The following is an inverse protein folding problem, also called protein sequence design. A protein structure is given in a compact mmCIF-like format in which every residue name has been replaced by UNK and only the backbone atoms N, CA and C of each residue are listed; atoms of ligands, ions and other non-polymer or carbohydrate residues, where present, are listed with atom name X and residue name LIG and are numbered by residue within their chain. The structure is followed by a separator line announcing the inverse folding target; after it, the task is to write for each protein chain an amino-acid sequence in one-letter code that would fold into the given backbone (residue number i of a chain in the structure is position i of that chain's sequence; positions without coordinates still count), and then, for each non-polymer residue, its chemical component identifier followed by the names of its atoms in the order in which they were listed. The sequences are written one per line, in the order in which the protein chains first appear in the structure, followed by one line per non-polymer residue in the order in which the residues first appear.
data_IF_955702059529
#
_entry.id   IF_955702059529
#
_cell.length_a   1.000
_cell.length_b   1.000
_cell.length_c   1.000
_cell.angle_alpha   90.00
_cell.angle_beta   90.00
_cell.angle_gamma   90.00
#
_symmetry.space_group_name_H-M   'P 1'
#
loop_
_entity.id
_entity.type
_entity.pdbx_description
1 polymer ?
#
# COMPACT_ATOMS: atom_id res chain seq x y z
N UNK A 1 -8.02 2.61 -17.77
CA UNK A 1 -7.61 3.90 -16.94
C UNK A 1 -8.20 3.07 -15.35
N UNK A 2 -6.85 3.40 -14.30
CA UNK A 2 -7.67 2.97 -12.93
C UNK A 2 -8.73 3.52 -12.74
N UNK A 3 -9.42 2.83 -11.70
CA UNK A 3 -10.89 3.42 -11.63
C UNK A 3 -10.28 4.50 -9.77
N UNK A 4 -10.32 5.81 -9.66
CA UNK A 4 -10.12 6.34 -8.60
C UNK A 4 -11.14 6.30 -7.86
N UNK A 5 -12.22 6.16 -8.38
CA UNK A 5 -13.82 6.05 -6.92
C UNK A 5 -13.86 5.63 -6.36
N UNK A 6 -13.41 4.81 -5.79
CA UNK A 6 -13.74 4.36 -4.40
C UNK A 6 -12.36 4.31 -3.48
N UNK A 7 -11.40 5.49 -3.50
CA UNK A 7 -9.99 5.86 -2.97
C UNK A 7 -10.35 7.49 -2.54
N UNK A 8 -9.20 8.10 -1.33
CA UNK A 8 -9.22 9.00 -0.93
C UNK A 8 -7.45 8.89 -1.59
N UNK A 9 -6.87 10.12 -0.82
CA UNK A 9 -4.96 10.23 -0.95
C UNK A 9 -4.57 10.72 -0.03
N UNK A 10 -4.00 10.20 1.09
CA UNK A 10 -3.04 11.24 1.49
C UNK A 10 -1.83 11.62 1.13
N UNK A 11 -1.45 13.08 1.23
CA UNK A 11 -0.79 13.39 0.67
C UNK A 11 0.78 14.17 1.55
N UNK A 12 1.75 14.10 1.72
CA UNK A 12 3.05 14.02 2.63
C UNK A 12 2.97 15.83 2.71
N UNK A 13 1.67 16.73 3.01
CA UNK A 13 1.95 18.07 3.64
C UNK A 13 1.47 18.33 4.16
N UNK A 14 1.31 19.22 4.95
CA UNK A 14 0.47 20.08 5.91
C UNK A 14 0.45 19.34 7.16
N UNK A 15 -0.16 19.97 8.21
CA UNK A 15 0.00 19.63 9.84
C UNK A 15 -1.69 19.08 10.06
N UNK A 16 -2.08 18.25 10.38
CA UNK A 16 -2.11 16.90 9.76
C UNK A 16 -2.05 16.62 8.69
N UNK A 17 -1.03 15.92 7.89
CA UNK A 17 -0.88 15.43 6.12
C UNK A 17 -2.36 15.45 5.71
N UNK A 18 -2.72 16.41 4.16
CA UNK A 18 -3.55 16.52 3.91
C UNK A 18 -3.90 15.47 3.25
N UNK A 19 -5.93 15.29 2.43
CA UNK A 19 -6.25 14.43 2.37
C UNK A 19 -7.01 15.27 1.14
N UNK A 20 -6.68 14.25 -0.10
CA UNK A 20 -7.27 14.77 -1.54
C UNK A 20 -8.29 13.72 -1.69
N UNK A 21 -10.17 14.54 -1.68
CA UNK A 21 -10.86 12.84 -1.48
C UNK A 21 -11.17 12.95 -2.84
N UNK A 22 -12.44 11.79 -2.82
CA UNK A 22 -12.69 10.90 -3.77
C UNK A 22 -13.17 11.31 -5.01
N UNK A 23 -13.92 12.46 -4.89
CA UNK A 23 -14.56 13.50 -6.15
C UNK A 23 -13.22 14.56 -6.40
N UNK A 24 -12.32 14.96 -5.57
CA UNK A 24 -11.13 15.44 -6.34
C UNK A 24 -10.75 14.66 -7.29
N UNK A 25 -10.35 13.29 -6.96
CA UNK A 25 -9.39 12.49 -7.77
C UNK A 25 -10.47 11.89 -8.91
N UNK A 26 -11.32 12.26 -8.74
CA UNK A 26 -12.24 11.50 -9.93
C UNK A 26 -12.41 12.98 -11.06
N UNK A 27 -11.95 14.15 -10.32
CA UNK A 27 -11.85 15.76 -11.04
C UNK A 27 -10.70 15.69 -11.69
N UNK A 28 -9.97 14.49 -11.78
CA UNK A 28 -8.46 14.93 -12.68
C UNK A 28 -7.32 15.37 -11.65
N UNK A 29 -7.34 15.44 -10.34
CA UNK A 29 -6.11 16.11 -9.32
C UNK A 29 -5.02 15.72 -9.68
N UNK A 30 -4.49 16.50 -10.08
CA UNK A 30 -2.91 16.75 -10.02
C UNK A 30 -1.60 17.42 -9.08
N UNK A 31 -0.92 16.79 -8.75
CA UNK A 31 0.14 17.88 -7.54
C UNK A 31 1.76 17.36 -7.73
N UNK A 32 2.43 17.72 -7.02
CA UNK A 32 3.67 17.45 -6.60
C UNK A 32 3.80 15.81 -6.39
N UNK A 33 2.82 15.49 -5.46
CA UNK A 33 3.45 14.26 -5.32
C UNK A 33 2.07 13.32 -5.53
N UNK A 34 1.23 13.66 -6.31
CA UNK A 34 0.85 12.54 -6.91
C UNK A 34 0.12 12.73 -8.32
N UNK A 35 0.02 12.30 -9.70
CA UNK A 35 -0.56 12.22 -11.14
C UNK A 35 -1.26 11.45 -11.45
N UNK A 36 -2.00 11.34 -12.10
CA UNK A 36 -2.96 10.55 -12.96
C UNK A 36 -3.35 10.72 -14.21
N UNK A 37 -2.79 9.60 -15.22
CA UNK A 37 -2.87 9.88 -16.57
C UNK A 37 -3.45 8.79 -17.22
N UNK A 38 -3.46 8.65 -18.26
CA UNK A 38 -4.32 7.65 -18.79
C UNK A 38 -4.31 6.57 -19.31
N UNK A 39 -3.37 5.89 -18.55
CA UNK A 39 -2.38 4.48 -18.19
C UNK A 39 -1.90 4.69 -17.39
N UNK A 40 -1.60 5.75 -16.38
CA UNK A 40 -0.91 5.58 -14.79
C UNK A 40 -1.16 6.35 -13.89
N UNK A 41 -1.30 5.78 -12.42
CA UNK A 41 -1.21 6.82 -11.26
C UNK A 41 0.41 7.00 -11.24
N UNK A 42 1.09 8.28 -11.00
CA UNK A 42 2.27 7.95 -10.00
C UNK A 42 2.23 9.11 -8.55
N UNK A 43 2.97 7.97 -7.80
CA UNK A 43 2.98 8.31 -6.64
C UNK A 43 4.51 8.64 -6.23
N UNK A 44 4.61 9.84 -5.29
CA UNK A 44 5.45 10.56 -4.80
C UNK A 44 5.81 10.75 -3.32
N UNK A 45 6.44 10.29 -2.63
CA UNK A 45 7.18 10.76 -0.92
C UNK A 45 8.53 11.08 -1.04
N UNK A 46 8.89 11.99 -0.36
CA UNK A 46 10.16 12.49 -0.24
C UNK A 46 10.73 12.38 1.22
N UNK A 47 11.34 12.13 1.48
CA UNK A 47 11.75 11.82 3.33
C UNK A 47 11.74 12.73 4.03
N UNK A 48 11.20 14.04 3.33
CA UNK A 48 11.50 15.19 4.11
C UNK A 48 9.37 15.36 4.12
N UNK A 49 9.27 14.81 3.59
CA UNK A 49 7.42 14.88 3.94
C UNK A 49 6.97 14.85 5.03
N UNK A 50 5.63 15.26 5.21
CA UNK A 50 5.01 15.64 6.24
C UNK A 50 4.25 13.99 6.89
N UNK A 51 4.86 13.71 8.66
CA UNK A 51 3.78 12.33 8.85
C UNK A 51 2.20 12.26 9.37
N UNK A 52 1.90 11.33 9.55
CA UNK A 52 0.73 11.43 10.44
C UNK A 52 1.32 11.53 11.58
N UNK A 53 0.60 11.86 12.56
CA UNK A 53 0.61 11.85 14.01
C UNK A 53 1.35 10.69 14.57
N UNK A 54 1.31 9.74 14.11
CA UNK A 54 1.88 8.46 15.02
C UNK A 54 2.90 7.77 14.05
N UNK A 55 2.67 7.87 12.73
CA UNK A 55 3.93 7.50 11.60
C UNK A 55 5.50 8.04 11.93
N UNK A 56 6.45 7.26 12.04
CA UNK A 56 7.40 7.59 11.65
C UNK A 56 7.90 8.00 10.07
N UNK A 57 7.37 8.16 9.33
CA UNK A 57 7.69 8.13 7.40
C UNK A 57 6.52 8.76 6.81
N UNK A 58 7.36 9.36 6.12
CA UNK A 58 6.15 10.10 4.92
C UNK A 58 5.37 9.05 4.05
N UNK A 59 4.02 9.69 3.44
CA UNK A 59 3.16 8.50 2.74
C UNK A 59 2.75 9.63 1.58
N UNK A 60 2.97 8.93 0.03
CA UNK A 60 1.66 9.57 -1.05
C UNK A 60 0.54 8.22 -0.90
N UNK A 61 -0.26 7.95 -0.42
CA UNK A 61 -1.38 6.78 -0.03
C UNK A 61 -2.31 6.93 -0.60
N UNK A 62 -3.11 5.78 -1.25
CA UNK A 62 -4.93 5.71 -1.52
C UNK A 62 -5.09 5.19 -0.26
N UNK A 63 -6.24 5.24 0.08
CA UNK A 63 -6.93 4.29 0.78
C UNK A 63 -8.51 4.11 0.75
N UNK A 64 -8.70 2.84 0.78
CA UNK A 64 -10.78 2.52 0.12
C UNK A 64 -11.52 3.28 0.89
N UNK A 65 -12.44 3.44 0.11
CA UNK A 65 -13.50 4.40 0.05
C UNK A 65 -14.53 3.42 -0.35
N UNK A 66 -15.38 4.16 -0.16
CA UNK A 66 -17.51 3.84 -1.31
C UNK A 66 -17.05 4.79 -1.92
N UNK A 67 -18.03 5.04 -3.17
CA UNK A 67 -17.91 5.68 -4.25
C UNK A 67 -18.21 7.09 -4.06
N UNK A 68 -18.99 7.49 -2.60
CA UNK A 68 -19.59 8.72 -2.27
C UNK A 68 -18.33 9.10 -1.69
N UNK A 69 -17.29 8.65 -0.75
CA UNK A 69 -16.06 8.99 -0.89
C UNK A 69 -16.42 8.89 0.93
N UNK A 70 -17.01 8.45 1.27
CA UNK A 70 -16.91 7.45 2.45
C UNK A 70 -16.03 6.85 3.48
N UNK A 71 -15.51 5.95 4.35
CA UNK A 71 -14.54 5.15 4.30
C UNK A 71 -14.89 3.87 4.23
N UNK A 72 -14.33 3.28 3.78
CA UNK A 72 -14.63 1.69 3.54
C UNK A 72 -13.91 0.83 4.09
N UNK A 73 -14.73 0.44 5.55
CA UNK A 73 -14.40 -0.32 6.39
C UNK A 73 -14.67 -1.48 6.22
N UNK A 74 -14.28 -2.86 6.16
CA UNK A 74 -14.44 -4.15 5.58
C UNK A 74 -14.09 -4.85 7.19
N UNK A 75 -15.36 -5.62 7.34
CA UNK A 75 -14.75 -7.78 7.99
C UNK A 75 -14.53 -8.57 6.76
N UNK A 76 -13.04 -9.17 7.76
CA UNK A 76 -12.66 -10.50 6.07
C UNK A 76 -13.71 -11.25 6.00
N UNK A 77 -14.44 -11.49 7.29
CA UNK A 77 -15.55 -13.32 6.70
C UNK A 77 -16.75 -12.86 6.05
N UNK A 78 -16.60 -11.58 5.63
CA UNK A 78 -17.95 -11.10 4.84
C UNK A 78 -17.70 -11.27 3.13
N UNK A 79 -16.59 -11.25 2.52
CA UNK A 79 -16.06 -11.60 1.10
C UNK A 79 -15.03 -12.03 1.17
N UNK A 80 -14.76 -12.34 -0.04
CA UNK A 80 -13.20 -12.82 -0.77
C UNK A 80 -12.39 -11.04 -1.31
N UNK A 81 -11.39 -10.73 -0.58
CA UNK A 81 -11.38 -9.57 -0.48
C UNK A 81 -9.77 -9.59 -1.16
N UNK A 82 -9.41 -8.94 -2.21
CA UNK A 82 -8.99 -8.59 -3.05
C UNK A 82 -8.20 -6.99 -3.19
N UNK A 83 -6.84 -7.24 -3.63
CA UNK A 83 -6.29 -6.13 -3.93
C UNK A 83 -4.79 -6.31 -4.94
N UNK A 84 -5.46 -6.28 -6.28
CA UNK A 84 -5.14 -6.33 -7.39
C UNK A 84 -3.63 -5.29 -7.72
N UNK A 85 -2.82 -5.24 -8.19
CA UNK A 85 -2.19 -4.42 -8.98
C UNK A 85 -0.81 -4.62 -9.60
N UNK A 86 -0.46 -3.60 -10.93
CA UNK A 86 0.31 -3.90 -11.49
C UNK A 86 1.01 -2.65 -11.59
N UNK A 87 2.47 -2.37 -11.25
CA UNK A 87 3.60 -1.46 -10.88
C UNK A 87 4.65 -1.38 -11.63
N UNK A 88 5.38 -0.62 -11.15
CA UNK A 88 6.83 -0.84 -11.06
C UNK A 88 7.52 0.99 -9.86
N UNK A 89 8.80 -0.05 -9.39
CA UNK A 89 9.29 1.38 -8.19
C UNK A 89 9.81 1.61 -8.89
N UNK A 90 10.09 2.90 -9.52
CA UNK A 90 11.16 3.98 -9.42
C UNK A 90 12.36 4.66 -8.88
N UNK A 91 12.12 4.61 -7.81
CA UNK A 91 12.90 5.07 -6.67
C UNK A 91 13.04 4.91 -5.30
N UNK A 92 13.69 4.54 -4.63
CA UNK A 92 13.74 4.33 -3.35
C UNK A 92 14.63 5.10 -2.38
N UNK A 93 14.14 5.19 -1.02
CA UNK A 93 15.03 6.38 -0.25
C UNK A 93 16.26 5.62 0.09
N UNK A 94 16.93 6.19 0.82
CA UNK A 94 18.58 5.83 1.28
C UNK A 94 18.36 4.18 2.00
N UNK A 95 16.97 4.07 2.37
CA UNK A 95 17.15 2.82 3.39
C UNK A 95 16.64 1.76 2.06
N UNK A 96 16.45 1.79 0.90
CA UNK A 96 16.11 0.71 0.05
C UNK A 96 14.65 0.58 0.08
N UNK A 97 13.72 1.11 1.16
CA UNK A 97 12.29 0.40 1.36
C UNK A 97 11.26 1.84 1.29
N UNK A 98 9.96 0.66 0.81
CA UNK A 98 9.23 1.37 0.54
C UNK A 98 7.88 0.57 0.63
N UNK A 99 6.55 0.87 1.15
CA UNK A 99 5.59 -0.04 1.79
C UNK A 99 4.27 0.36 0.30
N UNK A 100 3.96 -0.77 -0.53
CA UNK A 100 3.33 -0.54 -1.99
C UNK A 100 2.02 -0.78 -1.78
N UNK A 101 1.32 -1.37 -0.52
CA UNK A 101 0.13 -2.23 -0.54
C UNK A 101 0.32 -2.97 0.77
N UNK A 102 -1.29 -2.32 1.50
CA UNK A 102 -0.85 -2.55 2.85
C UNK A 102 -2.86 -3.51 3.02
N UNK A 103 -3.49 -3.95 4.22
CA UNK A 103 -4.16 -4.08 4.93
C UNK A 103 -4.24 -3.65 5.62
N UNK A 104 -4.84 -2.59 6.11
CA UNK A 104 -4.69 -1.62 7.63
C UNK A 104 -6.05 -1.90 8.57
N UNK A 105 -5.78 -1.69 9.44
CA UNK A 105 -6.58 -1.93 10.50
C UNK A 105 -7.80 -0.35 11.14
N UNK A 106 -8.55 0.24 10.94
CA UNK A 106 -9.80 1.07 11.18
C UNK A 106 -9.46 1.17 12.58
N UNK A 107 -9.20 2.71 12.91
CA UNK A 107 -8.39 3.05 14.28
C UNK A 107 -7.83 2.22 14.82
N UNK A 108 -6.69 1.95 14.02
CA UNK A 108 -5.48 1.49 15.17
C UNK A 108 -4.13 2.32 14.05
N UNK A 109 -3.33 1.69 14.86
CA UNK A 109 -1.63 2.40 14.44
C UNK A 109 -0.95 0.92 13.47
N UNK A 110 -1.69 -0.43 13.85
CA UNK A 110 -1.17 -1.76 13.18
C UNK A 110 -1.33 -2.37 12.66
N UNK A 111 -1.11 -2.20 11.00
CA UNK A 111 -1.58 -2.96 9.99
C UNK A 111 -1.31 -4.52 10.28
N UNK A 112 -2.53 -5.25 9.56
CA UNK A 112 -2.46 -6.65 9.24
C UNK A 112 -1.43 -7.02 8.47
N UNK A 113 -0.75 -6.34 7.49
CA UNK A 113 -0.52 -6.63 6.67
C UNK A 113 0.55 -5.32 5.59
N UNK A 114 1.85 -5.02 5.46
CA UNK A 114 2.09 -4.38 4.70
C UNK A 114 3.12 -5.09 3.39
N UNK A 115 2.69 -4.71 2.16
CA UNK A 115 3.52 -5.44 1.26
C UNK A 115 4.60 -4.32 1.13
N UNK A 116 5.91 -4.61 0.82
CA UNK A 116 7.44 -3.94 1.07
C UNK A 116 8.10 -4.26 -0.20
N UNK A 117 8.23 -3.32 -0.99
CA UNK A 117 9.85 -3.36 -1.81
C UNK A 117 10.68 -3.03 -1.47
N UNK A 118 11.91 -4.07 -1.23
CA UNK A 118 13.70 -3.79 -0.46
C UNK A 118 14.57 -4.04 -1.16
N UNK A 119 14.73 -2.89 -2.07
CA UNK A 119 15.93 -2.42 -2.95
C UNK A 119 17.27 -2.96 -1.83
N UNK A 120 19.00 -3.40 -2.80
CA UNK A 120 19.81 -3.53 -2.20
C UNK A 120 20.85 -2.95 -3.18
N UNK A 121 21.05 -1.64 -2.81
CA UNK A 121 22.40 -1.34 -3.90
C UNK A 121 23.35 -2.19 -4.56
N UNK A 122 23.89 -2.86 -3.87
CA UNK A 122 25.06 -4.10 -3.66
C UNK A 122 24.78 -5.12 -4.89
N UNK A 123 22.87 -5.77 -5.17
CA UNK A 123 22.82 -6.01 -5.94
C UNK A 123 21.85 -5.48 -7.33
N UNK A 124 21.45 -4.49 -6.93
CA UNK A 124 20.73 -3.91 -8.12
C UNK A 124 19.26 -4.41 -8.03
N UNK A 125 19.14 -5.09 -7.01
CA UNK A 125 17.48 -5.95 -7.01
C UNK A 125 16.70 -5.46 -5.58
N UNK A 126 15.37 -5.59 -6.13
CA UNK A 126 14.72 -5.49 -4.66
C UNK A 126 13.98 -6.74 -4.43
N UNK A 127 13.55 -7.04 -3.19
CA UNK A 127 12.72 -8.32 -2.88
C UNK A 127 11.07 -7.25 -2.81
N UNK A 128 10.19 -8.45 -2.63
CA UNK A 128 8.86 -8.11 -2.68
C UNK A 128 8.49 -8.66 -0.78
N UNK A 129 8.49 -8.48 0.01
CA UNK A 129 8.52 -8.83 1.38
C UNK A 129 7.19 -8.68 2.01
N UNK A 130 6.46 -9.50 2.40
CA UNK A 130 5.12 -9.43 3.47
C UNK A 130 5.41 -9.22 4.78
N UNK A 131 4.76 -8.16 5.06
CA UNK A 131 5.14 -8.01 6.70
C UNK A 131 4.11 -7.89 7.41
N UNK A 132 3.76 -9.64 8.06
CA UNK A 132 2.39 -10.00 8.73
C UNK A 132 2.21 -10.01 10.17
N UNK A 133 1.22 -9.40 10.77
CA UNK A 133 0.99 -9.37 12.07
C UNK A 133 -0.09 -10.36 12.15
N UNK A 134 -0.19 -11.57 12.42
CA UNK A 134 -1.12 -12.70 12.20
C UNK A 134 -1.85 -12.93 13.58
N UNK A 135 -1.54 -12.34 14.89
CA UNK A 135 -2.44 -11.81 15.60
C UNK A 135 -2.86 -10.24 16.05
N UNK A 136 -4.04 -9.44 16.23
CA UNK A 136 -4.07 -8.16 16.17
C UNK A 136 -3.29 -7.38 17.64
N UNK A 137 -2.73 -9.03 18.92
CA UNK A 137 -2.26 -8.29 19.76
C UNK A 137 -0.28 -8.42 19.38
N UNK A 138 -0.04 -8.48 18.37
CA UNK A 138 1.40 -9.40 17.91
C UNK A 138 1.97 -7.84 17.99
N UNK A 139 2.99 -7.59 18.78
CA UNK A 139 4.00 -6.89 18.43
C UNK A 139 4.50 -6.38 17.56
N UNK A 140 5.09 -7.20 16.73
CA UNK A 140 5.87 -7.41 15.55
C UNK A 140 5.76 -8.07 14.74
N UNK A 141 5.41 -7.67 13.60
CA UNK A 141 5.01 -8.35 12.60
C UNK A 141 6.26 -9.65 12.01
N UNK A 142 5.83 -11.22 11.41
CA UNK A 142 6.38 -11.92 10.32
C UNK A 142 7.10 -11.25 9.11
N UNK A 143 8.36 -11.18 8.87
CA UNK A 143 8.95 -10.94 7.63
C UNK A 143 9.09 -11.96 6.80
N UNK A 144 8.33 -11.88 5.58
CA UNK A 144 8.08 -13.47 4.52
C UNK A 144 9.00 -12.54 3.35
N UNK A 145 9.93 -12.68 2.79
CA UNK A 145 10.27 -13.08 1.31
C UNK A 145 9.34 -13.58 0.32
N UNK A 146 8.66 -12.88 -0.53
CA UNK A 146 7.88 -13.54 -1.27
C UNK A 146 8.27 -13.63 -2.52
N UNK A 147 8.69 -12.36 -3.61
CA UNK A 147 9.73 -12.94 -4.87
C UNK A 147 11.26 -11.82 -4.30
N UNK A 148 12.20 -12.50 -5.38
CA UNK A 148 12.98 -11.62 -5.30
C UNK A 148 13.85 -11.27 -6.99
N UNK A 149 14.91 -10.60 -7.09
CA UNK A 149 15.02 -10.11 -8.41
C UNK A 149 14.34 -9.38 -9.05
N UNK A 150 13.35 -8.17 -8.44
CA UNK A 150 12.95 -7.14 -9.17
C UNK A 150 13.41 -5.83 -9.17
N UNK A 151 14.11 -5.82 -10.32
CA UNK A 151 14.98 -4.21 -10.80
C UNK A 151 13.95 -2.93 -10.27
N UNK A 152 14.74 -1.75 -10.00
CA UNK A 152 14.18 -0.36 -9.97
C UNK A 152 13.50 -0.68 -11.89
N UNK A 153 11.80 0.26 -11.68
CA UNK A 153 12.08 0.40 -12.92
C UNK A 153 10.85 -0.98 -13.96
N UNK A 154 11.42 -2.18 -13.20
CA UNK A 154 10.57 -2.97 -13.73
C UNK A 154 9.61 -3.36 -13.37
N UNK A 155 8.30 -3.56 -14.23
CA UNK A 155 6.92 -3.87 -13.66
C UNK A 155 6.21 -5.88 -13.61
N UNK A 156 5.97 -5.19 -12.37
CA UNK A 156 5.95 -6.36 -11.86
C UNK A 156 4.03 -6.17 -11.36
N UNK A 157 3.53 -7.40 -10.81
CA UNK A 157 2.25 -7.70 -10.19
C UNK A 157 2.48 -8.14 -8.96
N UNK A 158 1.38 -7.38 -7.88
CA UNK A 158 1.66 -8.40 -6.59
C UNK A 158 -0.40 -8.18 -6.63
N UNK A 159 -0.50 -9.12 -5.81
CA UNK A 159 -1.99 -9.47 -5.38
C UNK A 159 -2.22 -10.05 -4.28
N UNK A 160 -3.21 -9.09 -3.25
CA UNK A 160 -3.49 -9.33 -1.72
C UNK A 160 -4.91 -10.13 -1.65
N UNK A 161 -4.92 -11.24 -0.78
CA UNK A 161 -6.22 -11.83 -1.01
C UNK A 161 -6.04 -11.86 0.51
N UNK A 162 -7.16 -12.01 0.89
CA UNK A 162 -7.75 -12.64 2.20
C UNK A 162 -9.08 -12.93 2.25
N UNK A 163 -9.30 -14.35 2.01
CA UNK A 163 -10.44 -14.69 2.01
C UNK A 163 -11.41 -15.02 3.36
N UNK A 164 -12.83 -15.24 2.91
CA UNK A 164 -13.61 -15.11 4.33
C UNK A 164 -13.19 -16.34 5.60
N UNK A 165 -12.65 -17.68 5.47
CA UNK A 165 -11.93 -18.55 6.32
C UNK A 165 -10.70 -17.56 6.93
N UNK A 166 -10.25 -16.67 6.28
CA UNK A 166 -9.30 -16.28 6.84
C UNK A 166 -7.87 -16.50 6.18
N UNK A 167 -7.48 -16.83 5.41
CA UNK A 167 -6.60 -17.30 4.36
C UNK A 167 -5.77 -16.11 4.14
N UNK A 168 -4.60 -15.43 4.29
CA UNK A 168 -3.94 -14.62 3.97
C UNK A 168 -3.31 -15.22 3.05
N UNK A 169 -3.03 -14.58 1.35
CA UNK A 169 -2.22 -15.01 0.25
C UNK A 169 -1.50 -13.52 -0.12
N UNK A 170 -0.21 -13.45 -0.61
CA UNK A 170 0.79 -12.63 -1.05
C UNK A 170 0.90 -13.39 -2.70
N UNK A 171 0.58 -12.58 -3.83
CA UNK A 171 1.27 -13.15 -4.50
C UNK A 171 2.28 -12.06 -5.24
N UNK A 172 3.45 -11.96 -5.91
CA UNK A 172 4.28 -11.14 -6.20
C UNK A 172 5.10 -11.43 -7.43
N UNK A 173 5.47 -10.87 -8.84
CA UNK A 173 6.38 -11.25 -9.51
C UNK A 173 6.48 -12.89 -9.67
N UNK A 174 5.35 -13.75 -9.85
CA UNK A 174 5.34 -14.84 -10.26
C UNK A 174 5.17 -16.13 -9.04
N UNK A 175 5.27 -15.57 -7.94
CA UNK A 175 5.78 -16.15 -7.01
C UNK A 175 4.62 -16.15 -5.74
N UNK A 176 4.23 -17.40 -4.87
CA UNK A 176 2.84 -16.91 -4.17
C UNK A 176 3.42 -17.50 -2.72
N UNK A 177 2.66 -17.18 -1.74
CA UNK A 177 2.93 -17.21 -0.58
C UNK A 177 1.55 -17.01 0.17
N UNK A 178 1.20 -17.77 1.45
CA UNK A 178 0.22 -17.82 2.28
C UNK A 178 0.19 -18.30 3.51
N UNK A 179 -0.77 -18.18 4.22
CA UNK A 179 -0.87 -18.47 5.45
C UNK A 179 -2.33 -18.06 5.94
N UNK A 180 -2.66 -18.79 7.06
CA UNK A 180 -3.66 -18.30 7.99
C UNK A 180 -3.39 -17.35 8.82
N UNK A 181 -4.51 -16.63 9.36
CA UNK A 181 -4.39 -15.25 10.40
C UNK A 181 -5.58 -16.03 11.03
N UNK A 182 -5.07 -15.91 12.84
CA UNK A 182 -5.58 -15.34 13.90
C UNK A 182 -7.77 -15.42 13.60
N UNK A 183 -7.88 -15.98 14.04
CA UNK A 183 -9.75 -15.58 14.00
C UNK A 183 -9.89 -14.19 14.66
N UNK A 184 -9.21 -13.92 15.68
CA UNK A 184 -9.19 -12.84 16.25
C UNK A 184 -9.85 -11.60 15.64
N UNK A 185 -8.75 -11.92 13.93
CA UNK A 185 -8.77 -10.92 13.52
C UNK A 185 -10.34 -10.24 13.13
N UNK A 186 -11.36 -11.34 13.14
CA UNK A 186 -12.87 -11.41 12.75
C UNK A 186 -13.60 -9.87 13.51
N UNK A 187 -13.24 -9.49 14.46
CA UNK A 187 -13.22 -8.46 15.30
C UNK A 187 -12.90 -6.99 14.75
N UNK A 188 -12.49 -7.08 13.79
CA UNK A 188 -11.60 -5.82 13.49
C UNK A 188 -12.08 -5.13 11.95
N UNK A 189 -12.48 -4.04 11.94
CA UNK A 189 -12.64 -3.65 10.86
C UNK A 189 -11.25 -3.13 9.86
N UNK A 190 -11.19 -3.78 8.75
CA UNK A 190 -10.29 -3.71 7.99
C UNK A 190 -10.03 -2.82 6.39
N UNK A 191 -9.31 -2.29 6.04
CA UNK A 191 -8.96 -1.48 4.35
C UNK A 191 -8.14 -1.88 3.69
N UNK A 192 -8.03 -1.16 2.75
CA UNK A 192 -6.73 -1.53 1.96
C UNK A 192 -5.96 -0.45 1.60
N UNK A 193 -4.98 -0.20 1.33
CA UNK A 193 -4.04 1.02 1.03
C UNK A 193 -3.17 0.50 -0.15
N UNK A 194 -2.81 1.45 -0.91
CA UNK A 194 -1.97 1.18 -1.92
C UNK A 194 -1.36 2.74 -2.53
N UNK A 195 0.40 2.57 -2.81
CA UNK A 195 0.64 3.79 -3.57
C UNK A 195 2.29 3.74 -2.98
N UNK A 196 3.13 4.39 -2.52
CA UNK A 196 4.31 4.80 -1.76
C UNK A 196 4.26 5.04 -0.09
N UNK A 197 4.81 4.59 0.85
CA UNK A 197 4.68 4.49 2.05
C UNK A 197 6.15 4.30 2.01
N UNK A 198 7.03 6.22 1.82
CA UNK A 198 8.50 5.71 1.88
C UNK A 198 8.80 5.71 3.35
N UNK A 199 9.90 4.39 3.64
CA UNK A 199 10.06 3.96 4.85
C UNK A 199 11.46 4.32 5.30
N UNK A 200 11.50 5.70 5.26
CA UNK A 200 12.64 7.22 5.66
C UNK A 200 12.57 8.22 5.76
N UNK A 201 13.03 9.10 6.49
CA UNK A 201 12.77 10.40 7.62
C UNK A 201 14.22 11.29 6.83
N UNK A 202 14.85 11.01 7.08
CA UNK A 202 16.70 11.28 6.75
C UNK A 202 17.04 11.68 5.12
N UNK A 203 17.40 12.38 5.00
CA UNK A 203 18.18 12.45 3.75
C UNK A 203 17.66 14.31 3.00
N UNK A 204 17.97 14.01 1.75
CA UNK A 204 17.21 15.68 1.10
C UNK A 204 16.43 15.40 0.69
N UNK A 205 15.48 16.60 -0.24
CA UNK A 205 13.99 16.27 0.00
C UNK A 205 13.81 15.88 -1.82
N UNK A 206 14.80 15.61 -2.64
CA UNK A 206 15.20 14.67 -3.94
C UNK A 206 15.30 13.40 -3.26
N UNK A 207 15.35 13.04 -2.22
CA UNK A 207 15.63 11.52 -1.84
C UNK A 207 13.85 11.32 -1.82
N UNK A 208 13.84 9.76 -1.68
CA UNK A 208 12.38 9.18 -1.29
C UNK A 208 12.01 7.82 -2.36
N UNK A 209 10.36 7.74 -1.72
CA UNK A 209 10.15 7.00 -3.16
C UNK A 209 9.05 7.27 -3.97
N UNK A 210 9.04 6.88 -5.04
CA UNK A 210 8.51 6.87 -6.11
C UNK A 210 7.93 5.47 -6.74
N UNK A 211 6.49 5.48 -7.20
CA UNK A 211 5.71 4.78 -7.83
C UNK A 211 5.19 4.99 -8.93
N UNK A 212 4.91 3.69 -9.75
CA UNK A 212 3.70 3.86 -10.65
C UNK A 212 3.12 2.74 -10.87
N UNK A 213 1.34 2.94 -10.96
CA UNK A 213 0.39 2.02 -11.51
C UNK A 213 0.33 2.58 -12.45
N UNK A 214 0.11 1.24 -12.83
CA UNK A 214 -0.41 0.84 -14.06
C UNK A 214 -1.96 -0.09 -13.94
N UNK A 215 -2.25 -0.75 -12.93
CA UNK A 215 -3.37 -1.46 -12.34
C UNK A 215 -3.58 -1.38 -11.30
N UNK A 216 -5.03 -1.07 -10.78
CA UNK A 216 -4.82 -1.00 -9.00
C UNK A 216 -6.59 -0.98 -8.99
N UNK A 217 -6.76 -2.54 -8.42
CA UNK A 217 -8.36 -2.66 -8.14
C UNK A 217 -8.58 -3.24 -6.59
N UNK A 218 -9.34 -2.72 -6.44
CA UNK A 218 -9.93 -3.68 -4.52
C UNK A 218 -11.49 -4.34 -5.04
N UNK A 219 -11.33 -5.50 -4.62
CA UNK A 219 -12.44 -6.53 -5.30
C UNK A 219 -13.18 -6.96 -4.07
N UNK A 220 -14.07 -7.33 -3.26
CA UNK A 220 -14.77 -7.62 -2.31
C UNK A 220 -16.08 -8.31 -2.95
N UNK A 221 -15.73 -10.14 -3.21
CA UNK A 221 -17.02 -10.48 -3.93
C UNK A 221 -17.55 -11.46 -2.39
N UNK A 222 -18.72 -11.29 -2.91
CA UNK A 222 -19.28 -11.56 -1.46
C UNK A 222 -20.41 -13.26 -1.96
N UNK A 223 -20.00 -13.16 -3.28
CA UNK A 223 -20.67 -14.54 -3.81
C UNK A 223 -20.08 -15.91 -3.65
#
# INVERSE_FOLDING_TARGET
MIDLGTWNLSIPVGSPPATVETQQLLNGYDGKYFTSGASNITFWAPVTGTKTANAKYPRTELRETWSNGTLHNWYYQDADNFLNAKLKVLQVPSSGKVVIGQIHVYDSTQPLLKVEYQYKEATHMGSIVAKVRYHPNDKKPRVITVAENVALNETFNYVIHLNKAGLLSVTAHGMAWNDRISATWSKQQLYFKAGVYTQDNTGYTSEGGKTMFFNLDADHNKS
#
